data_IF_915207360152
#
_entry.id   IF_915207360152
#
_cell.length_a   1.000
_cell.length_b   1.000
_cell.length_c   1.000
_cell.angle_alpha   90.00
_cell.angle_beta   90.00
_cell.angle_gamma   90.00
#
_symmetry.space_group_name_H-M   'P 1'
#
loop_
_entity.id
_entity.type
_entity.pdbx_description
1 polymer ?
#
# COMPACT_ATOMS: atom_id res chain seq x y z
N UNK A 1 84.11 -20.87 -7.78
CA UNK A 1 83.62 -20.02 -7.43
C UNK A 1 82.17 -19.29 -8.70
N UNK A 2 82.85 -19.73 -9.93
CA UNK A 2 81.82 -18.89 -11.17
C UNK A 2 80.54 -19.41 -11.13
N UNK A 3 80.54 -20.66 -11.06
CA UNK A 3 78.73 -21.33 -10.98
C UNK A 3 78.06 -21.09 -10.48
N UNK A 4 78.40 -20.34 -9.23
CA UNK A 4 77.03 -20.42 -8.06
C UNK A 4 76.41 -18.99 -8.31
N UNK A 5 77.48 -18.06 -8.98
CA UNK A 5 76.98 -16.91 -9.35
C UNK A 5 76.21 -16.49 -10.69
N UNK A 6 76.15 -17.75 -11.57
CA UNK A 6 75.13 -17.84 -12.60
C UNK A 6 73.41 -18.74 -12.60
N UNK A 7 73.76 -19.38 -11.01
CA UNK A 7 73.03 -19.85 -10.76
C UNK A 7 71.65 -18.68 -10.22
N UNK A 8 72.19 -18.03 -9.22
CA UNK A 8 71.41 -16.88 -8.68
C UNK A 8 71.41 -15.95 -9.35
N UNK A 9 71.88 -15.42 -10.60
CA UNK A 9 71.19 -14.81 -11.67
C UNK A 9 70.02 -15.30 -12.44
N UNK A 10 69.79 -16.33 -12.45
CA UNK A 10 69.14 -17.59 -13.63
C UNK A 10 67.79 -17.43 -12.45
N UNK A 11 67.86 -17.28 -11.38
CA UNK A 11 66.81 -17.41 -10.30
C UNK A 11 66.11 -16.47 -10.02
N UNK A 12 66.91 -15.07 -9.89
CA UNK A 12 65.63 -13.53 -9.70
C UNK A 12 65.66 -13.48 -11.00
N UNK A 13 65.92 -14.01 -12.26
CA UNK A 13 64.89 -13.59 -13.74
C UNK A 13 63.62 -14.45 -13.80
N UNK A 14 64.00 -15.48 -13.23
CA UNK A 14 62.18 -16.33 -13.29
C UNK A 14 61.86 -15.58 -12.13
N UNK A 15 62.14 -14.99 -10.72
CA UNK A 15 60.99 -14.24 -10.23
C UNK A 15 60.58 -13.11 -10.28
N UNK A 16 61.28 -12.38 -11.42
CA UNK A 16 60.96 -11.07 -12.15
C UNK A 16 60.00 -12.17 -13.36
N UNK A 17 60.20 -12.61 -14.25
CA UNK A 17 59.31 -13.03 -14.89
C UNK A 17 57.79 -13.75 -14.61
N UNK A 18 57.79 -14.10 -13.89
CA UNK A 18 57.17 -15.14 -12.69
C UNK A 18 56.30 -13.67 -12.30
N UNK A 19 56.50 -12.72 -11.73
CA UNK A 19 55.48 -11.17 -11.41
C UNK A 19 55.23 -10.40 -12.61
N UNK A 20 56.05 -10.88 -13.87
CA UNK A 20 55.62 -9.64 -14.78
C UNK A 20 54.51 -10.74 -15.37
N UNK A 21 54.11 -11.67 -15.98
CA UNK A 21 52.78 -12.67 -15.77
C UNK A 21 51.90 -12.39 -14.95
N UNK A 22 51.91 -12.57 -13.62
CA UNK A 22 50.91 -12.25 -12.37
C UNK A 22 50.50 -10.64 -12.75
N UNK A 23 51.15 -9.72 -13.31
CA UNK A 23 50.86 -8.59 -13.80
C UNK A 23 50.19 -8.49 -14.49
N UNK A 24 50.41 -8.99 -15.67
CA UNK A 24 49.72 -9.54 -16.86
C UNK A 24 48.50 -9.94 -17.10
N UNK A 25 48.22 -10.76 -16.33
CA UNK A 25 46.96 -11.47 -16.09
C UNK A 25 46.31 -10.45 -15.24
N UNK A 26 46.71 -9.64 -14.35
CA UNK A 26 45.89 -8.63 -13.13
C UNK A 26 45.05 -7.83 -14.49
N UNK A 27 45.99 -7.61 -15.44
CA UNK A 27 45.31 -6.18 -16.66
C UNK A 27 44.52 -6.79 -17.37
N UNK A 28 44.23 -8.07 -18.00
CA UNK A 28 43.60 -8.31 -18.55
C UNK A 28 41.67 -7.45 -18.55
N UNK A 29 41.02 -7.89 -19.96
CA UNK A 29 39.52 -6.83 -19.63
C UNK A 29 38.99 -7.57 -18.98
N UNK A 30 39.24 -8.65 -18.52
CA UNK A 30 37.78 -9.96 -17.40
C UNK A 30 38.19 -9.60 -15.94
N UNK A 31 39.59 -9.32 -15.74
CA UNK A 31 39.62 -8.77 -14.15
C UNK A 31 39.54 -7.69 -13.94
N UNK A 32 39.67 -6.81 -15.17
CA UNK A 32 38.77 -4.98 -15.55
C UNK A 32 37.62 -4.94 -14.56
N UNK A 33 36.75 -5.72 -15.83
CA UNK A 33 35.53 -6.04 -15.36
C UNK A 33 35.00 -6.65 -14.41
N UNK A 34 35.45 -7.47 -14.02
CA UNK A 34 35.26 -8.10 -12.68
C UNK A 34 35.78 -7.11 -11.11
N UNK A 35 36.82 -6.54 -11.75
CA UNK A 35 36.85 -5.72 -10.50
C UNK A 35 36.19 -4.48 -10.50
N UNK A 36 35.98 -3.87 -12.05
CA UNK A 36 34.15 -2.84 -11.75
C UNK A 36 33.31 -3.82 -11.29
N UNK A 37 32.62 -4.56 -11.77
CA UNK A 37 31.66 -5.24 -10.64
C UNK A 37 31.57 -5.22 -9.25
N UNK A 38 32.63 -5.98 -8.73
CA UNK A 38 33.06 -5.82 -7.45
C UNK A 38 33.42 -4.48 -6.67
N UNK A 39 33.68 -3.65 -7.42
CA UNK A 39 34.02 -2.16 -7.00
C UNK A 39 32.14 -1.25 -7.05
N UNK A 40 31.36 -1.45 -8.12
CA UNK A 40 30.12 -0.81 -7.93
C UNK A 40 29.37 -1.79 -7.06
N UNK A 41 29.07 -3.22 -6.69
CA UNK A 41 29.01 -4.18 -5.65
C UNK A 41 29.28 -3.53 -4.07
N UNK A 42 30.26 -3.16 -3.53
CA UNK A 42 30.69 -2.44 -2.45
C UNK A 42 30.21 -1.06 -2.57
N UNK A 43 30.00 0.16 -3.60
CA UNK A 43 29.05 1.28 -3.57
C UNK A 43 27.70 0.91 -3.15
N UNK A 44 27.35 -0.16 -3.86
CA UNK A 44 25.56 -0.15 -3.07
C UNK A 44 25.51 -0.90 -2.28
N UNK A 45 26.57 -1.70 -1.38
CA UNK A 45 26.51 -2.14 -0.22
C UNK A 45 26.55 -1.16 0.48
N UNK A 46 28.02 0.13 0.50
CA UNK A 46 28.11 0.84 1.30
C UNK A 46 26.81 1.54 1.43
N UNK A 47 25.38 1.66 0.52
CA UNK A 47 24.31 2.75 0.53
C UNK A 47 23.31 2.07 1.29
N UNK A 48 23.14 1.00 1.16
CA UNK A 48 22.11 0.19 1.76
C UNK A 48 22.43 -0.27 3.20
N UNK A 49 23.03 0.24 4.25
CA UNK A 49 23.67 0.30 5.48
C UNK A 49 24.19 -1.17 6.16
N UNK A 50 25.02 -1.33 6.84
CA UNK A 50 25.49 -2.54 8.01
C UNK A 50 25.28 -3.99 7.46
N UNK A 51 23.72 -4.11 7.85
CA UNK A 51 22.56 -4.86 7.89
C UNK A 51 22.65 -5.88 6.43
N UNK A 52 22.98 -5.16 5.51
CA UNK A 52 22.42 -5.99 3.86
C UNK A 52 23.42 -6.90 3.82
N UNK A 53 24.64 -6.45 4.32
CA UNK A 53 26.37 -7.66 3.82
C UNK A 53 26.21 -8.92 4.37
N UNK A 54 25.79 -9.20 5.86
CA UNK A 54 25.45 -10.28 6.19
C UNK A 54 24.40 -11.05 5.70
N UNK A 55 23.54 -10.58 5.59
CA UNK A 55 22.23 -10.88 4.89
C UNK A 55 22.11 -11.56 3.67
N UNK A 56 23.10 -10.38 2.37
CA UNK A 56 23.24 -11.61 1.20
C UNK A 56 24.24 -12.49 0.90
N UNK A 57 25.36 -12.11 2.35
CA UNK A 57 26.44 -13.67 2.10
C UNK A 57 25.51 -14.95 2.65
N UNK A 58 24.54 -14.71 3.66
CA UNK A 58 23.99 -16.11 3.88
C UNK A 58 22.87 -16.59 2.44
N UNK A 59 22.09 -15.35 1.73
CA UNK A 59 21.44 -15.66 0.96
C UNK A 59 22.52 -16.52 -0.60
N UNK A 60 23.43 -16.19 -0.74
CA UNK A 60 24.72 -16.57 -1.53
C UNK A 60 24.75 -18.17 -1.40
N UNK A 61 24.76 -18.25 0.07
CA UNK A 61 24.73 -19.50 0.51
C UNK A 61 23.74 -20.51 0.56
N UNK A 62 23.12 -20.10 0.85
CA UNK A 62 21.51 -20.34 1.10
C UNK A 62 21.28 -21.26 -0.46
N UNK A 63 21.50 -20.14 -1.56
CA UNK A 63 21.21 -20.39 -3.02
C UNK A 63 21.74 -22.13 -3.36
N UNK A 64 23.17 -21.64 -2.76
CA UNK A 64 24.01 -23.27 -3.30
C UNK A 64 23.22 -24.37 -2.60
N UNK A 65 23.27 -24.38 -1.16
CA UNK A 65 23.03 -25.49 -0.74
C UNK A 65 21.56 -26.00 -1.48
N UNK A 66 20.83 -24.73 -1.43
CA UNK A 66 18.96 -25.22 -1.80
C UNK A 66 18.96 -26.02 -3.44
N UNK A 67 20.09 -25.03 -4.33
CA UNK A 67 20.38 -25.56 -5.54
C UNK A 67 20.90 -27.45 -5.36
N UNK A 68 22.10 -27.66 -4.54
CA UNK A 68 22.42 -28.65 -4.27
C UNK A 68 21.13 -29.79 -3.96
N UNK A 69 20.45 -29.43 -2.91
CA UNK A 69 18.87 -30.28 -2.64
C UNK A 69 18.66 -30.56 -3.63
N UNK A 70 17.96 -29.26 -4.32
CA UNK A 70 17.56 -29.44 -5.59
C UNK A 70 17.47 -30.19 -6.39
N UNK A 71 18.64 -30.33 -6.62
CA UNK A 71 19.41 -31.81 -8.02
C UNK A 71 19.32 -33.04 -6.79
N UNK A 72 19.45 -32.94 -5.65
CA UNK A 72 19.12 -34.29 -5.32
C UNK A 72 17.70 -35.07 -5.67
N UNK A 73 16.55 -33.65 -5.10
CA UNK A 73 15.29 -34.28 -5.29
C UNK A 73 14.92 -34.12 -6.87
N UNK A 74 15.46 -33.92 -8.07
CA UNK A 74 15.25 -33.85 -9.13
C UNK A 74 15.20 -35.07 -9.74
N UNK A 75 16.35 -36.34 -8.80
CA UNK A 75 16.93 -37.05 -9.20
C UNK A 75 15.51 -38.53 -9.32
N UNK A 76 14.66 -38.69 -8.15
CA UNK A 76 13.61 -39.46 -8.30
C UNK A 76 12.41 -38.98 -9.21
N UNK A 77 12.49 -37.86 -9.03
CA UNK A 77 11.28 -37.35 -10.27
C UNK A 77 11.22 -37.18 -11.57
N UNK A 78 12.69 -37.43 -12.23
CA UNK A 78 13.46 -37.85 -13.29
C UNK A 78 12.68 -39.31 -13.69
N UNK A 79 13.09 -40.10 -12.72
CA UNK A 79 12.88 -41.79 -12.79
C UNK A 79 11.46 -42.08 -12.68
N UNK A 80 10.80 -41.29 -11.72
CA UNK A 80 8.98 -41.31 -11.67
C UNK A 80 8.31 -40.94 -13.29
N UNK A 81 9.03 -39.87 -13.79
CA UNK A 81 8.48 -38.81 -15.34
C UNK A 81 8.54 -40.52 -15.77
N UNK A 82 9.92 -40.70 -15.75
CA UNK A 82 9.81 -41.69 -17.19
C UNK A 82 9.13 -42.91 -16.97
N UNK A 83 8.81 -43.37 -15.90
CA UNK A 83 7.96 -44.89 -15.68
C UNK A 83 6.44 -44.20 -15.90
N UNK A 84 6.33 -43.09 -15.61
CA UNK A 84 4.75 -42.55 -15.67
C UNK A 84 4.44 -42.03 -17.65
N UNK A 85 5.50 -41.71 -17.97
CA UNK A 85 5.23 -41.50 -19.41
C UNK A 85 5.08 -42.65 -20.49
N UNK A 86 5.95 -43.83 -19.89
CA UNK A 86 5.87 -45.47 -20.50
C UNK A 86 4.40 -45.37 -20.13
N UNK A 87 3.94 -45.82 -18.76
CA UNK A 87 2.32 -46.03 -18.24
C UNK A 87 1.29 -45.19 -19.13
N UNK A 88 1.71 -43.88 -19.25
CA UNK A 88 0.50 -43.24 -19.95
C UNK A 88 0.86 -43.22 -21.61
N UNK A 89 1.79 -44.03 -21.90
CA UNK A 89 1.96 -43.99 -23.52
C UNK A 89 0.93 -45.29 -24.08
N UNK A 90 0.95 -46.44 -23.11
CA UNK A 90 0.31 -47.65 -22.91
C UNK A 90 -1.06 -47.12 -23.02
N UNK A 91 -1.32 -46.46 -22.05
CA UNK A 91 -2.58 -46.11 -21.77
C UNK A 91 -3.22 -45.45 -22.73
N UNK A 92 -2.63 -44.73 -23.75
CA UNK A 92 -3.12 -43.98 -24.66
C UNK A 92 -3.30 -44.64 -25.86
N UNK A 93 -2.35 -45.78 -26.08
CA UNK A 93 -2.58 -46.79 -27.08
C UNK A 93 -3.62 -47.85 -27.07
N UNK A 94 -4.05 -48.05 -25.59
CA UNK A 94 -5.34 -48.51 -25.43
C UNK A 94 -6.60 -47.84 -25.49
N UNK A 95 -6.18 -46.17 -25.87
CA UNK A 95 -7.53 -45.55 -26.24
C UNK A 95 -8.13 -45.59 -24.48
N UNK A 96 -7.58 -45.84 -23.20
CA UNK A 96 -8.16 -44.98 -22.34
C UNK A 96 -8.16 -43.59 -21.76
N UNK A 97 -7.28 -42.83 -22.27
CA UNK A 97 -6.94 -41.55 -22.49
C UNK A 97 -6.81 -40.68 -23.25
N UNK A 98 -7.42 -39.44 -22.94
CA UNK A 98 -7.53 -38.51 -23.71
C UNK A 98 -5.81 -38.10 -24.52
N UNK A 99 -5.97 -38.04 -25.85
CA UNK A 99 -4.91 -38.10 -26.97
C UNK A 99 -4.23 -36.37 -26.70
N UNK A 100 -5.19 -35.31 -26.06
CA UNK A 100 -4.87 -33.88 -25.74
C UNK A 100 -4.65 -33.69 -24.16
N UNK A 101 -3.21 -33.00 -23.77
CA UNK A 101 -2.76 -32.71 -23.14
C UNK A 101 -1.66 -32.95 -22.54
N UNK A 102 -1.09 -32.29 -21.35
CA UNK A 102 0.24 -32.58 -20.49
C UNK A 102 0.22 -33.73 -20.27
N UNK A 103 2.66 -34.36 -20.41
CA UNK A 103 2.86 -35.18 -20.52
C UNK A 103 2.40 -35.95 -19.44
N UNK A 104 2.10 -37.36 -18.92
CA UNK A 104 1.87 -37.83 -17.45
C UNK A 104 3.17 -37.73 -16.95
N UNK A 105 3.03 -37.49 -15.29
CA UNK A 105 4.68 -37.42 -14.96
C UNK A 105 5.08 -36.12 -15.29
N UNK A 106 4.16 -35.30 -15.41
CA UNK A 106 4.77 -33.48 -15.52
C UNK A 106 5.09 -32.82 -14.29
N UNK A 107 4.58 -33.51 -13.21
CA UNK A 107 4.51 -32.76 -11.92
C UNK A 107 5.59 -32.91 -10.86
N UNK A 108 5.99 -34.52 -11.52
CA UNK A 108 7.37 -34.80 -10.76
C UNK A 108 8.48 -33.96 -10.95
N UNK A 109 8.77 -33.10 -12.39
CA UNK A 109 9.93 -32.50 -12.55
C UNK A 109 9.49 -31.66 -11.39
N UNK A 110 8.40 -30.67 -10.89
CA UNK A 110 8.54 -29.75 -10.06
C UNK A 110 8.93 -29.79 -8.79
N UNK A 111 9.30 -31.16 -8.58
CA UNK A 111 9.93 -32.10 -7.19
C UNK A 111 11.10 -31.13 -6.74
N UNK A 112 12.39 -30.79 -7.34
CA UNK A 112 12.89 -30.14 -7.24
C UNK A 112 13.29 -28.70 -7.11
N UNK A 113 12.30 -28.04 -8.12
CA UNK A 113 12.36 -26.27 -7.46
C UNK A 113 11.60 -26.09 -6.16
N UNK A 114 10.74 -27.14 -5.60
CA UNK A 114 9.81 -27.35 -4.51
C UNK A 114 10.69 -27.39 -3.89
N UNK A 115 11.53 -28.52 -3.85
CA UNK A 115 12.27 -28.66 -2.73
C UNK A 115 13.46 -27.74 -2.32
N UNK A 116 14.05 -27.22 -3.74
CA UNK A 116 15.09 -26.14 -3.29
C UNK A 116 14.32 -24.64 -2.83
N UNK A 117 13.17 -24.01 -3.23
CA UNK A 117 12.31 -23.00 -2.57
C UNK A 117 12.11 -23.44 -0.92
N UNK A 118 11.63 -24.83 -0.90
CA UNK A 118 11.60 -25.19 0.83
C UNK A 118 12.73 -25.06 2.06
N UNK A 119 14.29 -25.41 1.24
CA UNK A 119 14.98 -25.40 1.78
C UNK A 119 15.83 -24.25 1.72
N UNK A 120 15.50 -23.07 0.69
CA UNK A 120 15.92 -21.81 0.58
C UNK A 120 14.99 -21.13 1.86
N UNK A 121 13.66 -21.26 1.74
CA UNK A 121 12.93 -20.59 2.80
C UNK A 121 13.50 -20.71 4.56
N UNK A 122 13.37 -22.01 4.74
CA UNK A 122 13.88 -22.65 5.80
C UNK A 122 15.07 -21.84 6.77
N UNK A 123 16.48 -21.60 5.43
CA UNK A 123 17.53 -21.10 5.90
C UNK A 123 17.59 -20.30 6.23
N UNK A 124 16.53 -19.05 4.81
CA UNK A 124 16.55 -17.45 5.28
C UNK A 124 15.60 -17.21 5.98
N UNK A 125 14.72 -18.26 6.83
CA UNK A 125 13.90 -17.68 7.67
C UNK A 125 14.36 -16.59 8.96
N UNK A 126 15.46 -17.68 9.32
CA UNK A 126 16.07 -16.65 10.93
C UNK A 126 16.65 -15.38 10.05
N UNK A 127 17.17 -15.63 9.12
CA UNK A 127 17.81 -14.41 8.16
C UNK A 127 17.03 -13.05 7.84
N UNK A 128 16.31 -13.35 7.28
CA UNK A 128 15.11 -12.06 6.77
C UNK A 128 14.61 -11.81 8.10
N UNK A 129 14.39 -12.71 9.49
CA UNK A 129 13.57 -11.97 10.08
C UNK A 129 14.71 -11.08 10.99
N UNK A 130 16.07 -11.56 11.15
CA UNK A 130 16.92 -10.32 11.52
C UNK A 130 17.42 -9.46 10.51
N UNK A 131 17.15 -9.54 9.24
CA UNK A 131 17.31 -8.64 8.30
C UNK A 131 16.10 -7.38 8.29
N UNK A 132 15.06 -7.96 8.49
CA UNK A 132 13.56 -6.98 8.61
C UNK A 132 13.59 -6.33 9.99
N UNK A 133 13.68 -6.66 11.10
CA UNK A 133 14.43 -6.36 12.38
C UNK A 133 15.05 -5.16 12.33
N UNK A 134 16.57 -5.56 11.54
CA UNK A 134 17.49 -3.86 11.58
C UNK A 134 17.07 -2.85 10.71
N UNK A 135 16.20 -3.69 9.80
CA UNK A 135 15.79 -2.45 8.88
C UNK A 135 14.04 -2.39 8.38
N UNK A 136 13.97 -2.03 9.81
CA UNK A 136 12.80 -1.95 10.55
C UNK A 136 12.35 -0.03 10.41
N UNK A 137 12.04 0.27 9.24
CA UNK A 137 11.62 1.65 9.81
C UNK A 137 11.09 2.27 11.27
N UNK A 138 11.45 2.82 12.11
CA UNK A 138 11.08 2.54 13.70
C UNK A 138 9.63 2.73 13.57
N UNK A 139 8.91 2.40 13.77
CA UNK A 139 7.39 2.32 14.56
C UNK A 139 8.09 3.02 16.18
N UNK A 140 7.63 4.26 16.19
CA UNK A 140 8.13 4.79 17.56
C UNK A 140 7.57 4.44 19.00
N UNK A 141 8.81 3.75 19.28
CA UNK A 141 8.54 3.24 20.41
C UNK A 141 8.41 4.10 22.10
N UNK A 142 8.31 5.57 21.78
CA UNK A 142 8.57 6.34 22.84
C UNK A 142 7.36 7.18 22.83
N UNK A 143 6.43 6.66 23.97
CA UNK A 143 4.81 6.99 24.37
C UNK A 143 5.42 8.29 25.04
N UNK A 144 4.59 9.49 24.77
CA UNK A 144 4.62 10.88 25.54
C UNK A 144 4.17 10.44 27.08
N UNK A 145 5.19 11.02 27.91
CA UNK A 145 4.75 10.84 29.61
C UNK A 145 4.37 11.92 30.16
N UNK A 146 2.95 12.18 30.52
CA UNK A 146 2.75 13.19 31.13
C UNK A 146 4.14 14.30 31.65
N UNK A 147 4.33 15.55 31.43
CA UNK A 147 5.13 16.65 32.32
C UNK A 147 6.50 16.28 32.35
N UNK A 148 7.00 15.18 30.74
CA UNK A 148 8.52 15.94 30.16
C UNK A 148 8.48 16.60 29.07
N UNK A 149 8.75 17.46 28.71
CA UNK A 149 9.13 18.40 27.21
C UNK A 149 9.89 17.41 26.61
N UNK A 150 9.38 16.93 25.54
CA UNK A 150 9.51 16.12 24.33
C UNK A 150 10.78 16.73 23.91
N UNK A 151 12.24 16.15 23.99
CA UNK A 151 13.23 16.63 22.80
C UNK A 151 12.65 15.80 21.74
N UNK A 152 12.34 17.14 21.02
CA UNK A 152 11.60 16.98 19.83
C UNK A 152 11.39 15.50 18.89
N UNK A 153 10.56 14.43 18.96
CA UNK A 153 10.30 13.74 17.75
C UNK A 153 11.11 14.45 16.50
N UNK A 154 12.06 13.87 15.58
CA UNK A 154 12.37 14.54 14.04
C UNK A 154 11.46 14.61 13.78
N UNK A 155 10.15 15.96 14.28
CA UNK A 155 9.87 16.51 13.37
C UNK A 155 10.96 16.89 12.33
N UNK A 156 11.50 16.18 10.61
CA UNK A 156 11.90 16.89 9.98
C UNK A 156 12.10 18.23 10.08
N UNK A 157 13.34 18.39 10.38
CA UNK A 157 13.09 20.31 10.88
C UNK A 157 12.62 20.59 9.64
N UNK A 158 11.59 21.41 9.84
CA UNK A 158 10.57 22.77 8.75
C UNK A 158 11.72 22.68 7.16
N UNK A 159 11.52 21.41 6.80
CA UNK A 159 12.47 21.59 5.52
C UNK A 159 11.65 21.33 4.57
N UNK A 160 11.37 22.31 3.85
CA UNK A 160 10.52 22.57 2.38
C UNK A 160 10.69 21.36 1.59
N UNK A 161 9.70 20.18 1.73
CA UNK A 161 9.36 19.16 1.45
C UNK A 161 8.48 18.89 0.01
N UNK A 162 9.09 18.54 -1.04
CA UNK A 162 8.14 18.91 -2.57
C UNK A 162 6.47 18.55 -1.95
N UNK A 163 5.67 19.27 -1.95
CA UNK A 163 4.67 19.65 -0.95
C UNK A 163 3.89 19.85 0.24
N UNK A 164 4.67 19.67 1.12
CA UNK A 164 4.55 19.75 2.24
C UNK A 164 4.09 20.83 2.74
N UNK A 165 4.14 22.29 2.45
CA UNK A 165 3.98 23.29 2.52
C UNK A 165 2.43 23.88 2.24
N UNK A 166 2.00 22.92 1.42
CA UNK A 166 0.50 23.06 0.88
C UNK A 166 -0.55 22.38 1.57
N UNK A 167 -1.55 22.78 1.25
CA UNK A 167 -2.78 21.99 1.91
C UNK A 167 -3.65 21.21 0.77
N UNK A 168 -3.81 19.70 0.79
CA UNK A 168 -4.21 19.18 -0.19
C UNK A 168 -5.86 19.30 -0.21
N UNK A 169 -6.92 19.67 -1.32
CA UNK A 169 -8.30 19.65 -1.57
C UNK A 169 -8.80 18.88 -0.50
N UNK A 170 -8.67 17.58 -0.77
CA UNK A 170 -8.95 16.59 -0.35
C UNK A 170 -8.67 16.40 0.76
N UNK A 171 -7.81 16.81 1.29
CA UNK A 171 -7.88 16.69 3.14
C UNK A 171 -8.58 17.65 3.65
N UNK A 172 -8.59 19.05 3.21
CA UNK A 172 -9.81 19.95 3.82
C UNK A 172 -10.84 19.80 3.42
N UNK A 173 -11.76 19.58 2.45
CA UNK A 173 -12.82 19.38 2.30
C UNK A 173 -13.14 18.06 3.00
N UNK A 174 -13.00 17.10 3.39
CA UNK A 174 -12.79 15.93 4.37
C UNK A 174 -12.76 16.80 5.83
N UNK A 175 -12.00 17.28 6.38
CA UNK A 175 -11.97 17.72 7.59
C UNK A 175 -13.17 18.59 8.05
N UNK A 176 -13.50 19.21 7.06
CA UNK A 176 -15.12 20.13 6.66
C UNK A 176 -15.97 18.93 7.28
N UNK A 177 -16.19 17.74 6.57
CA UNK A 177 -17.12 16.60 6.76
C UNK A 177 -17.10 16.86 8.36
N UNK A 178 -15.53 16.24 8.35
CA UNK A 178 -15.39 15.60 10.06
C UNK A 178 -16.13 16.50 11.09
N UNK A 179 -15.64 17.63 11.12
CA UNK A 179 -16.29 19.01 11.80
C UNK A 179 -17.74 19.23 11.58
N UNK A 180 -18.38 18.82 10.38
CA UNK A 180 -19.38 18.78 10.52
C UNK A 180 -20.11 18.20 11.31
N UNK A 181 -20.36 16.90 10.87
CA UNK A 181 -20.48 15.88 11.31
C UNK A 181 -20.40 16.05 12.62
N UNK A 182 -19.09 15.95 13.73
CA UNK A 182 -18.91 15.75 15.13
C UNK A 182 -19.99 17.03 15.29
N UNK A 183 -20.54 18.02 15.03
CA UNK A 183 -21.78 19.60 15.69
C UNK A 183 -23.12 18.96 14.87
N UNK A 184 -23.18 17.56 14.14
CA UNK A 184 -24.42 17.32 13.96
C UNK A 184 -24.93 16.80 15.28
N UNK A 185 -26.47 17.61 15.25
CA UNK A 185 -27.12 16.04 16.35
C UNK A 185 -28.34 15.73 15.55
N UNK A 186 -28.69 14.57 15.45
CA UNK A 186 -29.97 14.17 14.87
C UNK A 186 -31.40 14.35 15.82
N UNK A 187 -32.00 15.26 15.15
CA UNK A 187 -33.54 15.92 16.13
C UNK A 187 -34.54 14.84 16.34
N UNK A 188 -34.06 13.27 15.33
CA UNK A 188 -35.08 12.54 15.62
C UNK A 188 -34.79 10.98 14.85
N UNK A 189 -34.89 10.09 14.89
CA UNK A 189 -34.82 8.93 14.70
C UNK A 189 -34.66 8.43 13.07
N UNK A 190 -35.70 9.11 12.22
CA UNK A 190 -35.86 8.95 10.93
C UNK A 190 -34.48 10.15 10.64
N UNK A 191 -34.21 11.02 11.32
CA UNK A 191 -32.91 11.53 11.14
C UNK A 191 -31.49 10.86 10.82
N UNK A 192 -31.91 10.02 11.82
CA UNK A 192 -30.73 8.79 12.13
C UNK A 192 -30.71 7.85 10.93
N UNK A 193 -31.82 7.21 10.39
CA UNK A 193 -32.10 6.56 9.93
C UNK A 193 -31.57 6.92 8.22
N UNK A 194 -31.96 8.50 8.00
CA UNK A 194 -31.59 9.18 6.70
C UNK A 194 -29.62 9.21 6.68
N UNK A 195 -29.49 9.07 7.73
CA UNK A 195 -27.26 8.87 8.12
C UNK A 195 -27.33 7.27 7.47
N UNK A 196 -28.21 6.57 7.91
CA UNK A 196 -27.90 5.28 7.43
C UNK A 196 -28.09 4.71 6.11
N UNK A 197 -29.17 5.73 5.40
CA UNK A 197 -29.40 5.25 4.05
C UNK A 197 -28.40 6.54 2.82
N UNK A 198 -28.00 7.14 3.69
CA UNK A 198 -27.54 8.31 2.76
C UNK A 198 -25.76 7.46 2.88
N UNK A 199 -25.07 6.64 3.86
CA UNK A 199 -23.83 6.59 4.03
C UNK A 199 -23.29 5.82 2.69
N UNK A 200 -23.78 5.31 1.61
CA UNK A 200 -23.46 4.77 0.50
C UNK A 200 -23.43 6.07 -0.82
N UNK A 201 -24.17 6.85 -0.46
CA UNK A 201 -24.14 8.18 -1.49
C UNK A 201 -23.13 9.12 -0.80
N UNK A 202 -22.70 9.23 0.07
CA UNK A 202 -21.85 10.05 0.44
C UNK A 202 -20.62 9.46 0.43
N UNK A 203 -20.46 8.01 0.95
CA UNK A 203 -18.64 7.46 0.82
C UNK A 203 -18.78 7.42 -1.28
N UNK A 204 -19.81 7.16 -1.67
CA UNK A 204 -19.50 7.34 -3.36
C UNK A 204 -19.62 9.02 -3.72
N UNK A 205 -19.59 9.77 -3.31
CA UNK A 205 -18.95 11.09 -3.86
C UNK A 205 -17.70 11.50 -3.12
N UNK A 206 -17.22 10.53 -1.64
CA UNK A 206 -15.76 10.51 -1.18
C UNK A 206 -15.17 9.97 -2.56
N UNK A 207 -15.72 8.62 -2.49
CA UNK A 207 -14.79 7.80 -4.07
C UNK A 207 -14.35 8.72 -4.89
N UNK A 208 -15.44 9.43 -5.59
CA UNK A 208 -15.53 9.94 -6.85
C UNK A 208 -14.25 11.05 -7.09
N UNK A 209 -14.08 12.10 -5.89
CA UNK A 209 -13.19 12.69 -5.93
C UNK A 209 -11.50 12.25 -5.94
N UNK A 210 -11.43 10.89 -5.50
CA UNK A 210 -10.50 9.93 -5.17
C UNK A 210 -10.11 9.54 -6.73
N UNK A 211 -11.73 8.96 -7.57
CA UNK A 211 -11.32 8.60 -8.92
C UNK A 211 -11.04 9.97 -9.94
N UNK A 212 -11.57 11.07 -9.65
CA UNK A 212 -11.49 11.98 -10.63
C UNK A 212 -9.75 12.75 -10.38
N UNK A 213 -9.06 12.23 -8.78
CA UNK A 213 -7.96 12.57 -9.26
C UNK A 213 -7.16 11.22 -10.15
N UNK A 214 -7.60 10.02 -10.12
CA UNK A 214 -6.82 8.52 -10.59
C UNK A 214 -6.47 9.22 -12.00
N UNK A 215 -8.04 9.62 -12.60
CA UNK A 215 -8.18 10.21 -13.98
C UNK A 215 -7.20 11.15 -14.50
N UNK A 216 -7.70 12.03 -14.00
CA UNK A 216 -6.39 13.44 -13.72
C UNK A 216 -4.73 13.16 -14.01
N UNK A 217 -4.68 12.41 -13.03
CA UNK A 217 -3.26 11.51 -12.87
C UNK A 217 -2.37 10.76 -13.91
N UNK A 218 -3.34 10.06 -14.59
CA UNK A 218 -3.22 9.48 -15.95
C UNK A 218 -3.11 10.14 -17.17
N UNK A 219 -4.45 11.14 -17.36
CA UNK A 219 -3.99 11.99 -18.74
C UNK A 219 -3.76 13.57 -18.83
N UNK A 220 -3.76 14.05 -17.35
CA UNK A 220 -3.26 15.71 -17.45
C UNK A 220 -2.22 15.78 -16.31
N UNK A 221 -1.75 15.29 -15.58
CA UNK A 221 -0.61 15.41 -14.83
C UNK A 221 0.61 15.00 -15.17
N UNK A 222 1.55 15.59 -15.46
CA UNK A 222 3.18 15.00 -15.59
C UNK A 222 3.64 14.24 -14.82
N UNK A 223 2.92 13.09 -13.84
CA UNK A 223 3.25 11.89 -13.30
C UNK A 223 3.04 10.33 -14.11
N UNK A 224 4.51 9.54 -13.17
CA UNK A 224 4.19 8.39 -13.76
C UNK A 224 2.97 7.70 -13.88
N UNK A 225 2.78 7.35 -14.72
CA UNK A 225 1.63 6.18 -14.95
C UNK A 225 1.13 5.42 -13.97
N UNK A 226 2.24 4.97 -13.06
CA UNK A 226 1.93 4.01 -12.00
C UNK A 226 1.56 4.54 -10.59
N UNK A 227 1.06 5.91 -10.81
CA UNK A 227 0.97 6.85 -9.70
C UNK A 227 -0.72 6.58 -9.88
N UNK A 228 -1.68 6.99 -11.24
CA UNK A 228 -2.08 6.78 -11.62
C UNK A 228 -3.37 5.53 -11.00
N UNK A 229 -2.53 4.12 -11.20
CA UNK A 229 -2.63 3.15 -10.85
C UNK A 229 -3.10 2.98 -9.24
N UNK A 230 -2.23 3.42 -8.79
CA UNK A 230 -2.09 3.38 -6.92
C UNK A 230 -3.39 3.95 -6.55
N UNK A 231 -3.77 5.25 -7.43
CA UNK A 231 -4.75 6.37 -6.64
C UNK A 231 -6.13 5.46 -7.46
N UNK A 232 -6.04 4.39 -7.88
CA UNK A 232 -6.96 4.01 -8.31
C UNK A 232 -7.47 2.69 -7.58
N UNK A 233 -6.91 1.84 -7.34
CA UNK A 233 -6.21 1.22 -5.71
C UNK A 233 -7.24 1.68 -4.36
N UNK A 234 -6.36 2.62 -4.51
CA UNK A 234 -7.20 3.27 -3.11
C UNK A 234 -8.90 3.73 -3.61
N UNK A 235 -9.44 4.19 -4.45
CA UNK A 235 -10.47 4.41 -5.05
C UNK A 235 -11.04 3.12 -4.88
N UNK A 236 -10.49 2.11 -5.45
CA UNK A 236 -11.41 0.66 -5.00
C UNK A 236 -11.93 0.22 -3.81
N UNK A 237 -11.17 0.77 -2.68
CA UNK A 237 -11.45 0.43 -1.42
C UNK A 237 -12.42 0.94 -0.85
N UNK A 238 -12.76 2.35 -1.03
CA UNK A 238 -13.08 2.98 -0.80
C UNK A 238 -14.76 2.59 -1.55
N UNK A 239 -14.72 2.74 -2.63
CA UNK A 239 -15.81 1.87 -3.36
C UNK A 239 -16.31 0.61 -2.80
N UNK A 240 -15.43 -0.12 -2.29
CA UNK A 240 -15.92 -1.69 -1.24
C UNK A 240 -16.58 -1.03 -0.31
N UNK A 241 -16.43 -0.36 0.36
CA UNK A 241 -16.74 0.81 1.60
C UNK A 241 -18.00 0.89 1.40
N UNK A 242 -17.90 1.47 0.40
CA UNK A 242 -19.45 2.05 -0.33
C UNK A 242 -20.31 0.86 -0.62
N UNK A 243 -20.21 0.08 -1.03
CA UNK A 243 -20.85 -1.00 -1.68
C UNK A 243 -21.48 -1.91 -0.24
N UNK A 244 -20.51 -1.78 0.76
CA UNK A 244 -20.74 -2.42 2.24
C UNK A 244 -21.84 -1.43 3.04
N UNK A 245 -21.70 -0.43 2.69
CA UNK A 245 -22.51 1.02 3.25
C UNK A 245 -24.26 0.79 2.67
N UNK A 246 -24.38 0.14 1.46
CA UNK A 246 -25.92 0.18 0.66
C UNK A 246 -26.46 -1.02 1.76
N UNK A 247 -25.62 -1.76 2.64
CA UNK A 247 -26.23 -3.22 3.62
C UNK A 247 -27.12 -2.54 4.54
N UNK A 248 -26.92 -1.34 5.07
CA UNK A 248 -26.80 -0.87 6.30
C UNK A 248 -28.26 -0.54 6.31
N UNK A 249 -28.93 0.40 5.27
CA UNK A 249 -30.33 0.82 5.03
C UNK A 249 -30.76 -0.02 5.06
N UNK A 250 -31.01 -1.07 4.38
CA UNK A 250 -31.92 -2.17 4.58
C UNK A 250 -32.12 -3.29 5.67
N UNK A 251 -30.77 -3.32 6.32
CA UNK A 251 -30.96 -3.60 7.53
C UNK A 251 -31.58 -2.99 8.54
N UNK A 252 -31.14 -1.67 8.42
CA UNK A 252 -32.19 -1.04 9.84
C UNK A 252 -33.52 -0.99 9.48
N UNK A 253 -34.01 -1.09 8.26
CA UNK A 253 -34.98 -1.42 7.87
C UNK A 253 -35.68 -2.59 8.58
N UNK A 254 -34.98 -3.44 8.08
CA UNK A 254 -35.74 -4.88 8.54
C UNK A 254 -35.92 -4.97 9.91
N UNK A 255 -34.81 -4.98 10.74
CA UNK A 255 -34.62 -4.80 11.97
C UNK A 255 -35.49 -3.94 12.56
N UNK A 256 -36.23 -2.94 12.52
CA UNK A 256 -37.31 -1.48 12.83
C UNK A 256 -38.34 -1.68 12.02
N UNK A 257 -39.02 -2.82 11.38
CA UNK A 257 -39.89 -3.01 10.63
C UNK A 257 -40.74 -2.32 11.56
N UNK A 258 -41.58 -2.43 12.20
CA UNK A 258 -42.42 -2.72 13.00
C UNK A 258 -42.36 -0.82 13.85
N UNK A 259 -41.28 -0.66 14.22
CA UNK A 259 -40.69 0.99 14.35
C UNK A 259 -41.28 2.04 13.19
N UNK A 260 -41.21 1.60 11.88
CA UNK A 260 -41.06 1.98 11.14
C UNK A 260 -42.35 2.34 9.96
N UNK A 261 -43.00 1.03 10.33
CA UNK A 261 -44.55 0.99 10.16
C UNK A 261 -45.45 1.87 11.09
N UNK A 262 -44.96 2.07 12.17
CA UNK A 262 -46.06 3.79 13.30
C UNK A 262 -45.72 4.54 12.16
N UNK A 263 -44.24 5.38 11.79
CA UNK A 263 -44.47 6.40 11.13
C UNK A 263 -45.16 6.06 9.27
N UNK A 264 -44.51 5.02 8.65
CA UNK A 264 -45.13 5.18 7.51
C UNK A 264 -47.10 4.82 7.23
N UNK A 265 -47.47 4.13 8.37
CA UNK A 265 -48.76 4.03 8.43
C UNK A 265 -49.75 4.15 9.82
N UNK A 266 -49.51 4.99 10.22
CA UNK A 266 -49.63 5.77 11.91
C UNK A 266 -51.15 5.25 11.94
N UNK A 267 -51.56 4.42 13.35
CA UNK A 267 -52.84 3.70 13.41
C UNK A 267 -53.51 4.75 14.23
N UNK A 268 -54.59 5.02 14.00
CA UNK A 268 -55.43 6.12 14.49
C UNK A 268 -55.46 6.67 15.82
N UNK A 269 -55.19 7.72 16.71
CA UNK A 269 -54.17 7.83 17.99
C UNK A 269 -53.16 7.49 18.57
N UNK A 270 -52.19 7.22 17.30
CA UNK A 270 -50.60 6.85 18.00
C UNK A 270 -50.33 7.85 18.44
N UNK A 271 -50.94 9.39 18.32
CA UNK A 271 -49.78 10.03 18.74
C UNK A 271 -50.24 10.41 20.24
N UNK A 272 -50.92 9.47 20.86
CA UNK A 272 -50.98 9.46 22.25
C UNK A 272 -50.07 8.56 23.19
N UNK A 273 -49.48 7.51 22.30
CA UNK A 273 -48.79 6.64 22.12
C UNK A 273 -47.50 7.06 22.32
N UNK A 274 -46.47 7.87 21.81
CA UNK A 274 -45.12 8.47 21.31
C UNK A 274 -44.94 9.34 22.70
N UNK A 275 -43.75 8.90 22.70
CA UNK A 275 -43.28 9.45 24.54
C UNK A 275 -42.79 10.80 23.92
N UNK A 276 -42.80 11.36 23.11
CA UNK A 276 -41.31 12.75 22.43
C UNK A 276 -42.84 13.84 22.11
N UNK A 277 -42.68 14.57 22.73
CA UNK A 277 -43.50 15.86 22.69
C UNK A 277 -43.60 16.79 21.34
N UNK A 278 -44.32 16.91 20.40
CA UNK A 278 -44.87 17.13 19.29
C UNK A 278 -43.97 18.54 18.95
N UNK A 279 -42.59 18.45 17.99
CA UNK A 279 -42.36 19.97 17.29
C UNK A 279 -43.48 20.99 17.11
N UNK A 280 -43.18 21.80 17.59
CA UNK A 280 -43.99 22.89 17.46
C UNK A 280 -44.34 23.09 16.20
N UNK A 281 -43.90 22.65 15.07
CA UNK A 281 -44.21 23.19 13.29
C UNK A 281 -45.25 22.26 13.01
N UNK A 282 -45.52 21.09 13.51
CA UNK A 282 -46.38 20.14 13.43
C UNK A 282 -46.13 19.48 12.35
N UNK A 283 -45.35 19.18 11.73
CA UNK A 283 -44.78 18.60 10.17
C UNK A 283 -44.21 17.55 10.57
N UNK A 284 -44.58 16.23 10.19
CA UNK A 284 -43.41 15.12 9.57
C UNK A 284 -43.05 15.10 8.90
N UNK A 285 -41.95 15.93 8.85
CA UNK A 285 -40.45 15.73 7.70
C UNK A 285 -40.44 14.22 7.50
N UNK A 286 -40.67 13.46 7.05
CA UNK A 286 -40.63 12.04 6.98
C UNK A 286 -39.63 11.90 5.94
N UNK A 287 -39.00 12.99 5.52
CA UNK A 287 -37.61 12.61 4.52
C UNK A 287 -36.76 13.44 4.82
N UNK A 288 -35.79 13.69 5.89
CA UNK A 288 -35.09 14.48 6.31
C UNK A 288 -33.55 14.08 5.03
N UNK A 289 -32.96 14.83 4.61
CA UNK A 289 -31.69 14.33 3.76
C UNK A 289 -30.87 14.37 5.06
N UNK A 290 -29.97 12.97 4.19
CA UNK A 290 -28.98 12.68 5.40
C UNK A 290 -27.61 14.02 4.92
N UNK A 291 -27.32 14.50 6.73
CA UNK A 291 -26.62 15.63 6.21
C UNK A 291 -25.16 14.92 6.04
N UNK A 292 -24.46 13.81 6.09
CA UNK A 292 -23.64 13.24 6.04
C UNK A 292 -23.58 12.78 4.26
N UNK A 293 -24.28 12.96 3.90
CA UNK A 293 -24.21 12.71 2.00
C UNK A 293 -24.20 14.48 1.57
N UNK A 294 -25.31 15.48 2.38
CA UNK A 294 -24.99 16.68 1.99
C UNK A 294 -23.45 17.44 2.22
N UNK A 295 -22.79 16.65 3.03
CA UNK A 295 -21.23 17.15 3.21
C UNK A 295 -20.61 16.57 2.21
N UNK A 296 -20.84 15.24 2.27
CA UNK A 296 -20.05 14.71 1.32
C UNK A 296 -19.67 15.08 -0.34
N UNK A 297 -20.87 15.29 -0.61
CA UNK A 297 -21.33 15.39 -2.29
C UNK A 297 -20.23 16.77 -2.31
N UNK A 298 -20.28 18.01 -1.55
CA UNK A 298 -19.32 19.17 -1.91
C UNK A 298 -17.72 18.52 -2.28
N UNK A 299 -17.50 17.46 -1.67
CA UNK A 299 -16.38 17.18 -1.83
C UNK A 299 -16.11 16.70 -3.20
N UNK A 300 -17.03 15.85 -3.96
CA UNK A 300 -17.04 15.52 -5.40
C UNK A 300 -17.02 16.72 -6.37
N UNK A 301 -17.92 17.99 -5.94
CA UNK A 301 -17.83 19.05 -6.73
C UNK A 301 -17.04 19.81 -6.90
N UNK A 302 -16.21 19.79 -5.70
CA UNK A 302 -15.11 20.68 -5.51
C UNK A 302 -14.00 20.17 -6.42
N UNK A 303 -13.78 19.00 -6.29
CA UNK A 303 -12.77 18.08 -6.68
C UNK A 303 -12.86 18.11 -8.39
N UNK A 304 -13.88 18.19 -8.85
CA UNK A 304 -14.53 17.89 -10.42
C UNK A 304 -13.45 19.87 -11.16
N UNK A 305 -13.73 20.62 -10.62
CA UNK A 305 -13.00 21.77 -10.32
C UNK A 305 -11.61 22.42 -10.06
N UNK A 306 -11.39 21.22 -9.40
CA UNK A 306 -9.96 21.14 -9.12
C UNK A 306 -9.33 21.39 -10.04
N UNK A 307 -7.86 22.69 -10.71
CA UNK A 307 -7.06 22.17 -11.34
C UNK A 307 -6.06 22.95 -10.39
N UNK A 308 -4.84 21.85 -10.45
CA UNK A 308 -3.42 22.10 -9.78
C UNK A 308 -2.62 23.29 -11.16
N UNK A 309 -2.48 24.21 -10.42
CA UNK A 309 -1.34 25.12 -11.11
C UNK A 309 -0.03 24.80 -10.91
N UNK A 310 0.75 23.44 -10.28
CA UNK A 310 2.00 23.14 -10.42
C UNK A 310 2.18 21.67 -9.68
N UNK A 311 3.55 20.66 -10.05
CA UNK A 311 3.41 19.47 -9.27
C UNK A 311 3.38 19.64 -7.94
N UNK A 312 3.15 20.32 -6.91
CA UNK A 312 3.68 20.51 -5.44
C UNK A 312 2.04 20.86 -4.90
N UNK A 313 1.12 21.08 -5.86
CA UNK A 313 -0.09 20.77 -5.55
C UNK A 313 -0.36 19.34 -5.51
N UNK A 314 -0.15 18.94 -6.56
CA UNK A 314 -0.53 17.55 -7.26
C UNK A 314 -0.14 16.27 -5.91
N UNK A 315 1.17 16.86 -5.69
CA UNK A 315 2.11 16.36 -4.46
C UNK A 315 1.04 16.38 -3.40
N UNK A 316 0.91 17.51 -2.73
CA UNK A 316 0.18 17.97 -1.89
C UNK A 316 -1.31 16.99 -1.40
N UNK A 317 -2.09 16.83 -2.76
CA UNK A 317 -3.01 15.71 -2.53
C UNK A 317 -2.54 14.18 -2.46
N UNK A 318 -1.18 13.48 -3.15
CA UNK A 318 -1.11 12.39 -2.79
C UNK A 318 -0.67 11.86 -1.13
N UNK A 319 -0.09 13.44 -0.35
CA UNK A 319 0.24 13.46 0.94
C UNK A 319 -0.96 13.45 2.00
N UNK A 320 -2.17 14.15 1.19
CA UNK A 320 -3.29 14.19 1.85
C UNK A 320 -4.33 13.49 1.58
N UNK A 321 -4.33 12.70 0.86
CA UNK A 321 -5.47 11.58 0.86
C UNK A 321 -5.67 10.62 1.94
N UNK A 322 -4.60 10.00 2.24
CA UNK A 322 -4.24 9.15 3.73
C UNK A 322 -5.36 10.05 4.99
N UNK A 323 -5.22 10.91 5.22
CA UNK A 323 -5.98 11.94 6.28
C UNK A 323 -6.96 12.28 5.97
N UNK A 324 -7.42 12.28 4.92
CA UNK A 324 -8.68 13.01 4.37
C UNK A 324 -9.80 11.76 4.14
N UNK A 325 -9.45 10.57 3.89
CA UNK A 325 -10.18 9.39 4.13
C UNK A 325 -10.01 8.66 6.17
N UNK A 326 -8.91 9.33 6.67
CA UNK A 326 -9.26 9.15 7.88
C UNK A 326 -10.34 9.86 8.91
N UNK A 327 -10.60 11.32 8.03
CA UNK A 327 -11.49 12.05 8.09
C UNK A 327 -12.72 11.84 8.14
N UNK A 328 -13.05 10.87 6.60
CA UNK A 328 -14.44 10.55 6.68
C UNK A 328 -14.41 9.40 7.38
N UNK A 329 -13.55 8.19 7.68
CA UNK A 329 -13.21 7.23 9.03
C UNK A 329 -14.11 7.63 10.13
N UNK A 330 -13.52 8.82 10.18
CA UNK A 330 -13.98 9.35 11.81
C UNK A 330 -15.22 9.85 12.38
N UNK A 331 -15.93 10.74 10.51
CA UNK A 331 -17.61 10.60 10.34
C UNK A 331 -18.07 9.36 10.51
N UNK A 332 -18.01 9.01 10.09
CA UNK A 332 -18.42 7.04 10.29
C UNK A 332 -18.76 6.64 11.79
N UNK A 333 -17.48 6.59 11.81
CA UNK A 333 -17.25 6.04 13.47
C UNK A 333 -17.99 6.90 14.91
N UNK A 334 -18.10 8.00 14.17
CA UNK A 334 -18.77 8.89 15.57
C UNK A 334 -20.22 8.74 15.22
N UNK A 335 -20.96 7.77 13.98
CA UNK A 335 -22.19 7.76 13.85
C UNK A 335 -22.53 6.52 14.37
N UNK A 336 -21.49 5.43 14.29
CA UNK A 336 -21.14 4.14 15.06
C UNK A 336 -21.70 3.94 16.15
N UNK A 337 -20.81 4.88 17.23
CA UNK A 337 -20.54 5.10 18.50
C UNK A 337 -21.81 5.65 18.86
N UNK A 338 -22.43 6.48 18.34
CA UNK A 338 -23.68 7.15 18.82
C UNK A 338 -24.51 6.38 18.68
N UNK A 339 -24.93 5.77 17.69
CA UNK A 339 -25.67 4.45 17.36
C UNK A 339 -25.20 3.33 18.31
N UNK A 340 -24.36 3.06 19.12
CA UNK A 340 -24.09 2.10 20.30
C UNK A 340 -24.44 2.32 21.46
N UNK A 341 -24.16 3.09 21.62
CA UNK A 341 -24.44 4.08 22.72
C UNK A 341 -25.47 5.53 23.29
N UNK A 342 -26.24 6.01 22.06
CA UNK A 342 -27.49 6.61 22.26
C UNK A 342 -28.45 6.35 21.73
N UNK A 343 -28.84 6.10 20.66
CA UNK A 343 -29.91 5.53 19.25
C UNK A 343 -30.08 3.87 20.24
N UNK A 344 -31.98 4.09 19.94
CA UNK A 344 -32.30 3.13 20.05
C UNK A 344 -32.40 1.86 19.02
N UNK A 345 -31.23 1.35 18.26
CA UNK A 345 -30.73 0.85 17.20
C UNK A 345 -30.31 -0.94 17.92
N UNK A 346 -30.83 -1.83 17.01
CA UNK A 346 -29.96 -3.34 16.80
C UNK A 346 -28.82 -3.10 16.55
N UNK A 347 -28.01 -3.94 17.30
CA UNK A 347 -26.67 -4.09 17.41
C UNK A 347 -26.18 -4.99 16.16
N UNK A 348 -26.75 -5.35 15.19
CA UNK A 348 -26.43 -5.54 14.28
C UNK A 348 -26.19 -4.25 12.78
N UNK A 349 -27.16 -3.39 13.35
CA UNK A 349 -26.94 -1.98 12.54
C UNK A 349 -25.41 -1.40 13.05
N UNK A 350 -24.97 -1.47 14.22
CA UNK A 350 -23.43 -0.73 14.43
C UNK A 350 -22.59 -1.64 14.11
N UNK A 351 -22.79 -3.07 14.16
CA UNK A 351 -21.97 -3.94 13.67
C UNK A 351 -21.24 -3.47 12.19
N UNK A 352 -22.40 -3.42 11.23
CA UNK A 352 -22.63 -3.06 10.20
C UNK A 352 -21.53 -1.61 9.96
N UNK A 353 -22.30 -1.15 10.51
CA UNK A 353 -21.06 0.28 10.44
C UNK A 353 -19.57 0.47 10.28
N UNK A 354 -19.76 -0.69 12.01
CA UNK A 354 -17.90 -0.72 12.37
C UNK A 354 -16.95 -1.65 11.40
N UNK A 355 -17.69 -2.66 10.33
CA UNK A 355 -17.32 -2.98 9.17
C UNK A 355 -16.85 -2.03 7.36
N UNK A 356 -18.00 -1.11 7.73
CA UNK A 356 -17.14 0.19 6.93
C UNK A 356 -16.27 0.99 7.40
N UNK A 357 -16.57 0.97 8.99
CA UNK A 357 -14.92 2.19 9.05
C UNK A 357 -13.57 1.06 9.09
N UNK A 358 -13.73 -0.20 9.13
CA UNK A 358 -12.63 -0.97 8.41
C UNK A 358 -12.20 -0.97 7.46
N UNK A 359 -13.30 -0.94 7.15
CA UNK A 359 -12.56 -0.77 5.30
C UNK A 359 -12.22 0.45 5.06
N UNK A 360 -12.50 1.44 5.23
CA UNK A 360 -12.06 2.99 5.29
C UNK A 360 -10.34 3.04 6.08
N UNK A 361 -10.53 2.31 7.05
CA UNK A 361 -9.42 2.51 7.44
C UNK A 361 -8.31 1.68 6.65
N UNK A 362 -8.81 0.81 6.31
CA UNK A 362 -7.87 -0.28 4.71
C UNK A 362 -7.60 0.89 3.79
N UNK A 363 -8.23 1.32 3.55
CA UNK A 363 -7.93 2.80 2.45
C UNK A 363 -7.25 3.38 2.72
N UNK A 364 -7.39 3.77 3.67
CA UNK A 364 -6.09 4.70 4.13
C UNK A 364 -5.07 4.27 4.20
N UNK A 365 -4.54 3.04 5.16
CA UNK A 365 -3.53 2.30 5.24
C UNK A 365 -2.83 2.26 3.48
N UNK A 366 -3.74 2.33 2.50
CA UNK A 366 -3.33 1.61 1.12
C UNK A 366 -2.57 3.16 0.65
N UNK A 367 -3.50 4.30 0.96
CA UNK A 367 -3.27 5.46 0.64
C UNK A 367 -1.80 6.09 1.17
N UNK A 368 -1.25 5.35 1.82
CA UNK A 368 -0.14 6.18 2.72
C UNK A 368 1.19 5.81 2.03
N UNK A 369 0.69 4.70 0.49
CA UNK A 369 2.10 4.49 -0.20
C UNK A 369 2.54 5.43 -1.32
N UNK A 370 1.35 6.16 -1.31
CA UNK A 370 1.17 7.25 -2.68
C UNK A 370 2.18 8.55 -2.54
N UNK A 371 2.34 9.03 -1.40
CA UNK A 371 3.59 9.84 -1.57
C UNK A 371 5.00 9.73 -1.66
N UNK A 372 5.47 8.31 -0.84
CA UNK A 372 6.51 7.28 -0.90
C UNK A 372 6.89 6.80 -2.36
N UNK A 373 5.77 6.72 -2.72
CA UNK A 373 6.04 6.24 -4.83
C UNK A 373 6.33 7.62 -5.76
N UNK A 374 5.14 8.51 -5.04
CA UNK A 374 5.40 9.61 -6.04
C UNK A 374 7.18 10.36 -5.73
N UNK A 375 7.41 10.40 -4.48
CA UNK A 375 8.72 10.85 -4.14
C UNK A 375 9.79 9.80 -5.21
N UNK A 376 9.31 8.48 -4.88
CA UNK A 376 10.45 7.49 -5.72
C UNK A 376 10.43 7.90 -7.10
N UNK A 377 9.39 7.81 -7.86
CA UNK A 377 9.79 7.88 -9.02
C UNK A 377 9.83 9.19 -9.11
N UNK A 378 9.44 10.20 -9.02
CA UNK A 378 9.98 11.58 -9.17
C UNK A 378 11.22 12.31 -8.49
N UNK A 379 11.79 11.01 -8.48
CA UNK A 379 13.08 11.67 -7.32
C UNK A 379 14.47 12.48 -7.91
N UNK A 380 14.38 12.37 -9.26
CA UNK A 380 15.26 13.44 -10.14
C UNK A 380 14.81 15.01 -10.55
N UNK A 381 13.31 14.85 -11.08
CA UNK A 381 12.73 16.41 -10.74
C UNK A 381 12.86 16.56 -9.47
N UNK A 382 12.18 16.31 -8.04
CA UNK A 382 11.92 16.58 -6.61
C UNK A 382 13.49 17.31 -5.96
N UNK A 383 14.66 16.12 -6.78
CA UNK A 383 15.96 16.60 -6.35
C UNK A 383 16.35 18.14 -6.48
N UNK A 384 15.84 18.58 -8.16
CA UNK A 384 16.07 19.86 -8.43
C UNK A 384 15.25 20.71 -8.14
N UNK A 385 14.01 20.43 -7.29
CA UNK A 385 12.92 21.80 -6.27
C UNK A 385 13.57 21.56 -4.91
N UNK A 386 13.87 20.72 -4.51
CA UNK A 386 14.51 20.93 -2.46
C UNK A 386 15.95 21.25 -2.93
N UNK A 387 16.53 21.07 -4.02
CA UNK A 387 18.51 21.51 -3.78
C UNK A 387 18.11 22.51 -5.61
N UNK A 388 18.08 22.88 -5.91
CA UNK A 388 18.28 23.60 -7.24
C UNK A 388 19.78 24.08 -7.63
N UNK A 389 20.42 23.76 -8.43
CA UNK A 389 22.43 23.64 -8.93
C UNK A 389 22.73 24.84 -8.18
N UNK A 390 21.63 25.65 -8.65
CA UNK A 390 22.38 27.70 -8.68
C UNK A 390 21.17 28.51 -7.73
N UNK A 391 19.98 27.58 -7.11
CA UNK A 391 19.36 28.55 -7.11
C UNK A 391 17.84 28.55 -7.32
N UNK A 392 16.72 29.18 -7.43
CA UNK A 392 15.65 29.29 -8.35
C UNK A 392 15.45 29.90 -9.69
N UNK A 393 16.46 30.50 -9.61
CA UNK A 393 16.84 31.17 -10.98
C UNK A 393 17.26 30.68 -11.94
N UNK A 394 18.06 29.88 -11.29
CA UNK A 394 19.32 29.34 -12.40
C UNK A 394 19.00 27.82 -12.75
N UNK A 395 17.77 27.35 -12.09
CA UNK A 395 17.01 26.26 -12.66
C UNK A 395 15.60 26.56 -13.72
N UNK A 396 15.18 28.02 -13.40
CA UNK A 396 14.27 28.52 -14.36
C UNK A 396 14.55 28.87 -15.56
N UNK A 397 15.86 28.78 -15.85
CA UNK A 397 16.92 29.31 -16.98
C UNK A 397 16.79 27.83 -17.84
N UNK A 398 16.65 26.92 -17.48
CA UNK A 398 16.50 25.62 -18.18
C UNK A 398 15.02 24.76 -18.54
N UNK A 399 14.20 25.37 -17.80
CA UNK A 399 12.51 25.39 -18.24
C UNK A 399 12.15 26.27 -19.57
N UNK A 400 12.92 27.03 -20.10
CA UNK A 400 12.56 28.25 -20.87
C UNK A 400 12.15 27.77 -22.48
#
# INVERSE_FOLDING_TARGET
>A
MAAARRAGRAAVRGLASARRATAKAAQSPAAQSLRARIRTARRELVKKGRAVVPYLARSAGAKLTAGAVGALAAVPGFLLKTLAAGGGAVLRWLHLAPRTGRPWGAHFLTWGPKAARAVHRRLMRRAKSKYTEATRPDVALRFPQPGRPFAGALTAPGGAHFGGDLVSVFKRETEGVREAYARYEPPMMLAVAAEYWGLPEGLTSTAEAVRQLAVNTADKYPADARMADLVAQVYALIHRAAQKAAEVGPLFAKVHEHDLRRYEEPRNGEHMWNILERRQDGSFGQRQPSQFVAVCQDIAHVYARYEPGHMKQVAAEYEGIPDGIENIAAAVNLLQVRSNDHYPVDKAVVDAIADIHTLLMQAASAAQELMPNFRRLHAPDISRHEAPRNGEEGEAMWDA
#
